data_IF_949416993519
#
_entry.id   IF_949416993519
#
_cell.length_a   1.000
_cell.length_b   1.000
_cell.length_c   1.000
_cell.angle_alpha   90.00
_cell.angle_beta   90.00
_cell.angle_gamma   90.00
#
_symmetry.space_group_name_H-M   'P 1'
#
loop_
_entity.id
_entity.type
_entity.pdbx_description
1 polymer ?
#
# COMPACT_ATOMS: atom_id res chain seq x y z
N UNK A 1 -22.25 37.19 21.67
CA UNK A 1 -21.59 36.30 21.45
C UNK A 1 -21.76 35.04 21.52
N UNK A 2 -23.04 34.37 21.03
CA UNK A 2 -23.65 32.90 21.27
C UNK A 2 -23.72 32.26 20.29
N UNK A 3 -23.34 32.32 19.16
CA UNK A 3 -23.46 31.13 17.89
C UNK A 3 -22.71 30.85 16.84
N UNK A 4 -21.21 30.54 18.47
CA UNK A 4 -20.27 30.31 17.75
C UNK A 4 -19.99 28.97 18.05
N UNK A 5 -20.59 28.22 18.92
CA UNK A 5 -20.71 26.92 19.87
C UNK A 5 -21.09 25.88 19.45
N UNK A 6 -22.07 26.21 18.50
CA UNK A 6 -23.04 24.94 17.90
C UNK A 6 -22.27 24.43 16.76
N UNK A 7 -21.77 24.77 15.58
CA UNK A 7 -20.87 24.33 14.65
C UNK A 7 -20.04 23.90 14.85
N UNK A 8 -19.11 23.71 15.79
CA UNK A 8 -18.36 23.06 16.46
C UNK A 8 -18.21 21.43 16.73
N UNK A 9 -19.82 20.90 17.01
CA UNK A 9 -20.43 19.75 17.51
C UNK A 9 -20.25 18.92 16.10
N UNK A 10 -20.76 19.55 15.22
CA UNK A 10 -21.18 18.81 14.10
C UNK A 10 -20.39 18.03 13.39
N UNK A 11 -18.75 18.76 13.60
CA UNK A 11 -17.95 18.16 12.62
C UNK A 11 -17.47 16.73 13.75
N UNK A 12 -17.30 17.06 14.84
CA UNK A 12 -16.38 15.79 15.68
C UNK A 12 -17.59 14.58 15.78
N UNK A 13 -18.63 14.13 15.05
CA UNK A 13 -19.77 12.85 15.03
C UNK A 13 -19.04 12.03 13.84
N UNK A 14 -18.31 12.62 12.96
CA UNK A 14 -17.89 12.05 11.32
C UNK A 14 -16.40 11.51 11.34
N UNK A 15 -15.35 11.15 12.41
CA UNK A 15 -14.52 10.29 12.45
C UNK A 15 -14.58 9.42 13.32
N UNK A 16 -15.84 8.71 13.33
CA UNK A 16 -15.73 6.93 14.29
C UNK A 16 -15.46 5.97 12.63
N UNK A 17 -15.00 6.34 11.71
CA UNK A 17 -14.36 5.54 10.68
C UNK A 17 -13.26 4.90 11.69
N UNK A 18 -13.59 3.17 12.12
CA UNK A 18 -12.60 2.80 12.80
C UNK A 18 -11.11 3.14 12.17
N UNK A 19 -9.94 3.34 13.07
CA UNK A 19 -8.73 3.18 12.29
C UNK A 19 -8.48 1.69 12.55
N UNK A 20 -8.19 1.89 10.92
CA UNK A 20 -8.25 -0.04 10.53
C UNK A 20 -6.37 0.07 10.99
N UNK A 21 -6.06 -0.64 12.19
CA UNK A 21 -4.98 -0.80 12.53
C UNK A 21 -3.87 -1.52 11.80
N UNK A 22 -2.92 -1.01 11.40
CA UNK A 22 -2.00 -1.06 10.49
C UNK A 22 -0.62 -1.53 11.64
N UNK A 23 -0.55 -3.23 10.92
CA UNK A 23 0.90 -4.12 11.60
C UNK A 23 2.02 -3.03 10.66
N UNK A 24 3.29 -3.38 11.62
CA UNK A 24 4.37 -3.43 11.08
C UNK A 24 5.42 -4.23 11.64
N UNK A 25 6.50 -5.00 10.90
CA UNK A 25 7.29 -5.70 11.24
C UNK A 25 8.54 -5.84 10.77
N UNK A 26 9.46 -5.98 10.92
CA UNK A 26 10.89 -5.72 10.34
C UNK A 26 11.08 -7.28 11.27
N UNK A 27 12.25 -7.58 9.79
CA UNK A 27 13.03 -8.99 10.05
C UNK A 27 15.12 -7.72 9.87
N UNK A 28 15.41 -8.53 10.71
CA UNK A 28 16.82 -8.42 10.94
C UNK A 28 17.70 -9.79 10.99
N UNK A 29 19.05 -9.16 10.41
CA UNK A 29 20.11 -10.61 10.97
C UNK A 29 20.78 -10.19 11.82
N UNK A 30 20.75 -10.67 12.71
CA UNK A 30 21.54 -10.02 14.27
C UNK A 30 22.80 -10.43 13.97
N UNK A 31 23.67 -11.19 12.92
CA UNK A 31 24.94 -11.26 13.30
C UNK A 31 25.35 -10.02 12.28
N UNK A 32 24.93 -9.43 11.03
CA UNK A 32 25.10 -8.51 10.24
C UNK A 32 24.60 -7.06 10.66
N UNK A 33 23.79 -7.03 11.46
CA UNK A 33 23.26 -5.75 12.11
C UNK A 33 22.58 -5.34 10.87
N UNK A 34 21.72 -5.90 10.31
CA UNK A 34 21.33 -5.28 9.13
C UNK A 34 19.31 -5.42 9.05
N UNK A 35 18.67 -4.70 8.72
CA UNK A 35 17.24 -4.86 8.47
C UNK A 35 17.15 -5.75 6.69
N UNK A 36 16.62 -6.86 6.52
CA UNK A 36 15.95 -7.17 5.50
C UNK A 36 14.73 -7.02 5.03
N UNK A 37 13.93 -6.99 5.85
CA UNK A 37 12.46 -7.16 5.52
C UNK A 37 11.89 -6.44 6.78
N UNK A 38 11.08 -4.95 5.92
CA UNK A 38 10.40 -4.41 6.83
C UNK A 38 8.99 -4.31 6.45
N UNK A 39 8.06 -4.61 6.74
CA UNK A 39 6.33 -4.88 5.87
C UNK A 39 5.38 -3.82 7.26
N UNK A 40 4.55 -3.48 6.59
CA UNK A 40 3.46 -2.78 7.22
C UNK A 40 2.08 -3.00 6.24
N UNK A 41 1.17 -3.59 6.92
CA UNK A 41 0.00 -3.72 5.58
C UNK A 41 -1.49 -3.62 7.27
N UNK A 42 -2.75 -3.18 6.64
CA UNK A 42 -4.23 -4.00 7.42
C UNK A 42 -3.90 -5.23 6.31
N UNK A 43 -5.04 -6.57 6.82
CA UNK A 43 -4.72 -7.54 6.41
C UNK A 43 -6.49 -8.24 6.85
N UNK A 44 -7.16 -8.69 5.91
CA UNK A 44 -8.39 -9.51 6.63
C UNK A 44 -8.83 -10.56 5.38
N UNK A 45 -8.18 -11.57 5.37
CA UNK A 45 -9.17 -12.85 4.49
C UNK A 45 -10.55 -13.41 4.86
N UNK A 46 -10.70 -13.76 3.53
CA UNK A 46 -12.07 -14.38 3.54
C UNK A 46 -11.52 -15.85 3.17
N UNK A 47 -12.42 -16.76 3.95
CA UNK A 47 -13.03 -18.12 3.76
C UNK A 47 -13.91 -18.49 3.98
N UNK A 48 -14.31 -19.83 3.77
CA UNK A 48 -14.99 -20.77 4.14
C UNK A 48 -15.49 -21.71 5.20
N UNK A 49 -15.14 -21.63 6.33
CA UNK A 49 -15.60 -23.06 7.38
C UNK A 49 -16.45 -23.73 7.40
N UNK A 50 -16.57 -25.02 8.20
CA UNK A 50 -17.76 -25.95 8.18
C UNK A 50 -17.89 -25.64 9.90
N UNK A 51 -19.12 -25.75 9.84
CA UNK A 51 -19.40 -25.87 11.21
C UNK A 51 -20.58 -26.89 11.52
N UNK A 52 -20.71 -27.08 12.64
CA UNK A 52 -21.16 -28.33 13.68
C UNK A 52 -21.96 -29.13 13.13
N UNK A 53 -23.16 -28.34 12.13
CA UNK A 53 -24.15 -29.18 11.54
C UNK A 53 -23.41 -29.86 10.04
N UNK A 54 -22.44 -29.88 9.85
CA UNK A 54 -21.77 -29.63 8.29
C UNK A 54 -22.17 -28.88 7.36
N UNK A 55 -22.79 -27.96 7.93
CA UNK A 55 -23.57 -26.40 6.58
C UNK A 55 -22.00 -25.95 6.66
N UNK A 56 -21.80 -24.98 6.41
CA UNK A 56 -20.61 -23.95 5.72
C UNK A 56 -20.74 -22.84 5.54
N UNK A 57 -20.08 -21.81 6.11
CA UNK A 57 -19.92 -20.12 6.40
C UNK A 57 -18.96 -19.60 6.30
N UNK A 58 -19.14 -18.63 5.05
CA UNK A 58 -18.11 -17.70 5.25
C UNK A 58 -18.81 -16.70 6.09
N UNK A 59 -16.72 -15.80 6.10
CA UNK A 59 -16.48 -15.10 6.72
C UNK A 59 -15.76 -14.58 6.37
N UNK A 60 -15.42 -13.00 6.57
CA UNK A 60 -14.15 -12.02 6.57
C UNK A 60 -13.89 -12.00 8.13
N UNK A 61 -12.94 -12.39 8.03
CA UNK A 61 -11.74 -12.21 9.31
C UNK A 61 -10.44 -11.39 9.19
N UNK A 62 -10.44 -10.56 10.25
CA UNK A 62 -9.43 -9.62 10.05
C UNK A 62 -7.95 -9.87 11.32
N UNK A 63 -6.89 -9.78 10.34
CA UNK A 63 -5.73 -10.45 11.19
C UNK A 63 -5.37 -9.29 11.84
N UNK A 64 -5.22 -9.94 13.38
CA UNK A 64 -4.70 -8.78 14.84
C UNK A 64 -3.36 -8.33 14.62
N UNK A 65 -3.19 -7.06 14.48
CA UNK A 65 -2.00 -6.51 14.13
C UNK A 65 -1.14 -5.66 15.29
N UNK A 66 -2.04 -5.39 16.28
CA UNK A 66 -1.93 -4.65 17.86
C UNK A 66 -1.44 -5.35 18.78
N UNK A 67 -1.38 -6.74 18.77
CA UNK A 67 -0.97 -7.85 19.94
C UNK A 67 0.32 -7.62 20.17
N UNK A 68 0.58 -7.18 21.79
CA UNK A 68 1.60 -7.32 22.53
C UNK A 68 2.37 -8.65 22.46
N UNK A 69 1.94 -9.39 21.79
CA UNK A 69 2.42 -10.49 22.05
C UNK A 69 2.77 -11.64 20.41
N UNK A 70 2.81 -10.72 19.16
CA UNK A 70 3.19 -12.04 17.88
C UNK A 70 4.42 -12.21 17.74
N UNK A 71 4.45 -13.63 17.73
CA UNK A 71 5.78 -14.30 17.63
C UNK A 71 5.91 -14.32 15.93
N UNK A 72 7.03 -13.75 15.92
CA UNK A 72 8.10 -13.98 14.52
C UNK A 72 8.95 -14.67 14.12
N UNK A 73 8.75 -16.37 15.19
CA UNK A 73 9.63 -17.16 14.92
C UNK A 73 9.26 -17.87 13.69
N UNK A 74 10.71 -18.08 12.79
CA UNK A 74 10.92 -18.38 11.30
C UNK A 74 10.65 -17.76 10.43
N UNK A 75 10.52 -16.22 10.89
CA UNK A 75 11.20 -15.06 9.94
C UNK A 75 12.66 -15.12 10.13
N UNK A 76 13.26 -14.92 8.45
CA UNK A 76 14.24 -15.29 8.24
C UNK A 76 15.08 -14.27 7.10
N UNK A 77 15.98 -13.50 7.36
CA UNK A 77 16.66 -13.22 5.74
C UNK A 77 17.79 -14.10 5.17
N UNK A 78 17.57 -14.25 3.85
CA UNK A 78 18.60 -14.89 3.21
C UNK A 78 18.34 -15.28 1.83
N UNK A 79 18.61 -16.63 1.01
CA UNK A 79 18.15 -16.56 -0.30
C UNK A 79 17.00 -15.83 -0.60
N UNK A 80 15.80 -16.06 0.15
CA UNK A 80 14.03 -15.91 0.63
C UNK A 80 14.30 -15.21 1.33
N UNK A 81 13.80 -13.82 1.47
CA UNK A 81 13.25 -13.21 3.12
C UNK A 81 11.99 -13.56 3.46
N UNK A 82 11.78 -14.29 4.65
CA UNK A 82 9.76 -14.80 4.75
C UNK A 82 9.97 -13.69 6.19
N UNK A 83 8.65 -13.35 6.27
CA UNK A 83 8.04 -13.08 7.24
C UNK A 83 7.07 -14.19 7.82
N UNK A 84 7.36 -14.38 9.13
CA UNK A 84 6.44 -15.35 9.37
C UNK A 84 5.54 -14.85 10.98
N UNK A 85 4.09 -14.50 10.76
CA UNK A 85 3.94 -14.02 12.29
C UNK A 85 2.39 -14.85 12.95
N UNK A 86 2.60 -14.99 13.88
CA UNK A 86 2.09 -16.19 14.65
C UNK A 86 1.20 -15.45 15.85
N UNK A 87 -0.19 -15.48 16.15
CA UNK A 87 -0.64 -14.65 17.41
C UNK A 87 -1.85 -15.51 18.20
N UNK A 88 -2.00 -16.78 17.73
CA UNK A 88 -2.54 -17.79 18.31
C UNK A 88 -1.98 -19.19 17.88
N UNK A 89 -1.94 -20.05 19.03
CA UNK A 89 -1.76 -21.92 18.58
C UNK A 89 -2.32 -21.97 17.62
N UNK A 90 -1.79 -22.23 15.78
CA UNK A 90 -2.52 -22.72 15.00
C UNK A 90 -3.05 -21.69 14.27
N UNK A 91 -2.72 -20.18 14.32
CA UNK A 91 -2.97 -19.04 13.57
C UNK A 91 -1.79 -18.25 13.28
N UNK A 92 -1.20 -18.46 12.06
CA UNK A 92 -0.50 -17.61 11.53
C UNK A 92 -0.83 -16.95 10.13
N UNK A 93 0.29 -16.10 9.56
CA UNK A 93 0.21 -15.93 8.33
C UNK A 93 1.95 -15.97 7.85
N UNK A 94 2.49 -16.48 6.80
CA UNK A 94 3.79 -16.16 5.93
C UNK A 94 3.45 -15.48 5.00
N UNK A 95 4.51 -14.66 4.42
CA UNK A 95 4.80 -13.99 2.93
C UNK A 95 6.70 -14.60 3.12
N UNK A 96 6.80 -14.82 1.89
CA UNK A 96 7.93 -15.05 1.06
C UNK A 96 8.16 -14.16 -0.14
N UNK A 97 9.06 -13.52 -0.02
CA UNK A 97 9.82 -12.86 -1.01
C UNK A 97 10.78 -13.43 -1.88
N UNK A 98 10.77 -13.34 -3.11
CA UNK A 98 12.20 -14.44 -3.66
C UNK A 98 12.89 -13.39 -4.79
N UNK A 99 13.91 -13.19 -5.35
CA UNK A 99 14.45 -11.90 -5.82
C UNK A 99 15.86 -12.39 -6.99
N UNK A 100 15.53 -11.72 -8.63
CA UNK A 100 16.31 -12.35 -9.29
C UNK A 100 17.88 -11.58 -9.17
N UNK A 101 18.18 -10.87 -8.06
CA UNK A 101 19.05 -9.70 -8.03
C UNK A 101 18.59 -8.47 -8.22
N UNK A 102 17.93 -8.24 -9.36
CA UNK A 102 17.56 -6.96 -9.20
C UNK A 102 16.23 -6.36 -8.93
N UNK A 103 15.30 -7.21 -9.16
CA UNK A 103 14.07 -7.13 -8.86
C UNK A 103 13.62 -8.64 -7.71
N UNK A 104 12.69 -8.18 -6.85
CA UNK A 104 12.12 -8.41 -6.12
C UNK A 104 10.22 -8.90 -5.81
N UNK A 105 9.98 -9.77 -5.84
CA UNK A 105 8.61 -10.14 -5.80
C UNK A 105 7.73 -10.96 -4.28
N UNK A 106 7.17 -10.39 -3.98
CA UNK A 106 5.79 -11.12 -3.31
C UNK A 106 5.63 -12.46 -3.50
N UNK A 107 6.21 -14.00 -3.62
CA UNK A 107 6.31 -15.08 -4.56
C UNK A 107 4.94 -15.90 -3.70
N UNK A 108 4.77 -15.31 -2.08
CA UNK A 108 3.85 -16.73 -1.66
C UNK A 108 3.14 -15.60 -0.43
N UNK A 109 2.18 -15.51 0.01
CA UNK A 109 1.20 -15.04 0.65
C UNK A 109 0.30 -16.39 1.49
N UNK A 110 0.50 -16.88 2.88
CA UNK A 110 -0.36 -18.04 3.08
C UNK A 110 -0.67 -17.18 4.42
N UNK A 111 -1.91 -17.67 4.23
CA UNK A 111 -2.41 -17.29 6.17
C UNK A 111 -3.09 -19.14 6.45
N UNK A 112 -2.90 -18.99 7.62
CA UNK A 112 -3.09 -20.45 8.96
C UNK A 112 -4.04 -19.95 9.71
N UNK A 113 -5.40 -20.69 9.75
CA UNK A 113 -5.96 -20.21 10.93
C UNK A 113 -6.99 -21.62 11.40
N UNK A 114 -6.70 -21.82 12.77
CA UNK A 114 -7.41 -22.49 13.70
C UNK A 114 -9.11 -22.12 13.67
N UNK A 115 -9.73 -22.61 12.95
CA UNK A 115 -10.88 -22.09 12.95
C UNK A 115 -11.96 -22.38 14.39
N UNK A 116 -11.62 -23.62 14.68
CA UNK A 116 -11.92 -23.87 16.06
C UNK A 116 -11.82 -23.09 17.28
N UNK A 117 -10.60 -22.71 17.11
CA UNK A 117 -9.73 -22.19 18.43
C UNK A 117 -10.38 -20.28 18.20
N UNK A 118 -10.91 -19.96 17.00
CA UNK A 118 -11.54 -18.78 16.74
C UNK A 118 -12.94 -18.32 16.85
N UNK A 119 -14.01 -19.35 16.56
CA UNK A 119 -15.33 -19.57 16.44
C UNK A 119 -15.66 -20.72 17.28
N UNK A 120 -16.46 -20.70 18.10
CA UNK A 120 -17.32 -21.90 18.69
C UNK A 120 -18.24 -22.99 18.05
N UNK A 121 -18.38 -22.18 16.78
CA UNK A 121 -19.51 -23.36 16.10
C UNK A 121 -18.69 -23.81 15.23
N UNK A 122 -17.67 -23.43 15.10
CA UNK A 122 -16.79 -24.56 13.97
C UNK A 122 -16.38 -26.13 14.27
N UNK A 123 -16.56 -26.96 13.40
CA UNK A 123 -15.98 -28.56 13.74
C UNK A 123 -14.92 -28.57 14.41
N UNK A 124 -14.50 -29.26 15.73
CA UNK A 124 -13.36 -29.22 15.99
C UNK A 124 -12.56 -29.36 15.28
N UNK A 125 -11.53 -29.17 15.97
CA UNK A 125 -9.70 -29.46 14.98
C UNK A 125 -9.62 -28.86 13.79
N UNK A 126 -10.99 -28.20 13.30
CA UNK A 126 -10.66 -27.77 12.03
C UNK A 126 -10.08 -26.59 11.85
N UNK A 127 -8.78 -26.57 10.73
CA UNK A 127 -8.18 -25.79 10.01
C UNK A 127 -8.31 -25.39 8.81
N UNK A 128 -8.08 -24.05 8.56
CA UNK A 128 -8.16 -23.51 6.99
C UNK A 128 -6.54 -22.67 6.77
N UNK A 129 -6.69 -22.66 5.35
CA UNK A 129 -5.16 -22.21 4.94
C UNK A 129 -5.51 -21.48 3.40
N UNK A 130 -5.23 -20.40 3.50
CA UNK A 130 -5.53 -19.22 2.40
C UNK A 130 -4.20 -19.12 1.93
N UNK A 131 -3.99 -19.05 0.37
CA UNK A 131 -2.75 -19.20 0.25
C UNK A 131 -2.85 -18.37 -1.05
N UNK A 132 -1.61 -17.24 -1.58
CA UNK A 132 -1.72 -16.59 -2.36
C UNK A 132 -0.60 -17.02 -3.16
N UNK A 133 -0.47 -17.13 -4.68
CA UNK A 133 1.16 -17.43 -5.41
C UNK A 133 0.62 -16.29 -6.58
N UNK A 134 1.99 -15.58 -6.54
CA UNK A 134 2.02 -14.80 -7.18
C UNK A 134 3.42 -14.33 -7.79
N UNK A 135 4.26 -13.94 -8.98
CA UNK A 135 5.29 -13.32 -9.10
C UNK A 135 4.97 -12.09 -9.91
N UNK A 136 4.72 -10.67 -9.65
CA UNK A 136 3.72 -9.57 -10.59
C UNK A 136 4.42 -8.19 -9.61
N UNK A 137 4.86 -8.44 -9.00
CA UNK A 137 5.38 -7.08 -8.79
C UNK A 137 6.35 -6.00 -9.16
N UNK A 138 7.40 -7.51 -9.35
CA UNK A 138 9.02 -6.81 -10.15
C UNK A 138 9.16 -5.73 -9.47
N UNK A 139 9.76 -5.51 -8.24
CA UNK A 139 10.13 -4.35 -7.34
C UNK A 139 11.86 -3.77 -7.32
N UNK A 140 12.03 -3.04 -7.79
CA UNK A 140 13.84 -2.61 -7.58
C UNK A 140 14.13 -3.26 -5.95
N UNK A 141 15.33 -3.92 -5.88
CA UNK A 141 15.72 -4.37 -4.93
C UNK A 141 16.27 -3.13 -3.91
N UNK A 142 16.25 -1.57 -3.90
CA UNK A 142 16.55 -0.70 -3.61
C UNK A 142 15.32 0.26 -3.06
N UNK A 143 13.71 -0.34 -3.60
CA UNK A 143 12.90 0.27 -3.56
C UNK A 143 12.15 -0.40 -2.72
N UNK A 144 11.00 0.60 -1.67
CA UNK A 144 9.57 -0.06 -1.19
C UNK A 144 8.60 -0.30 -2.22
N UNK A 145 7.60 -1.27 -1.82
CA UNK A 145 6.27 -1.06 -2.56
C UNK A 145 5.40 -0.38 -1.96
N UNK A 146 4.44 0.51 -2.53
CA UNK A 146 3.54 1.20 -1.46
C UNK A 146 2.14 1.26 -2.42
N UNK A 147 1.47 0.57 -1.64
CA UNK A 147 -0.14 0.81 -1.89
C UNK A 147 -1.25 1.07 -0.78
N UNK A 148 -1.44 2.26 -0.41
CA UNK A 148 -2.81 2.98 0.15
C UNK A 148 -4.34 2.30 -0.62
N UNK A 149 -4.23 2.04 -1.04
CA UNK A 149 -5.83 1.62 -1.94
C UNK A 149 -5.90 0.22 -1.22
N UNK A 150 -6.75 -0.28 -0.55
CA UNK A 150 -7.51 -1.28 -0.69
C UNK A 150 -7.30 -2.70 -1.92
N UNK A 151 -6.62 -3.65 -1.66
CA UNK A 151 -6.62 -4.40 -2.63
C UNK A 151 -6.66 -5.76 -2.19
N UNK A 152 -7.49 -6.52 -3.27
CA UNK A 152 -8.14 -7.72 -2.93
C UNK A 152 -7.34 -8.73 -4.45
N UNK A 153 -7.13 -9.90 -3.18
CA UNK A 153 -5.91 -11.12 -4.01
C UNK A 153 -6.86 -12.02 -3.99
N UNK A 154 -7.17 -12.68 -5.13
CA UNK A 154 -7.70 -14.28 -5.56
C UNK A 154 -6.94 -15.30 -4.59
N UNK A 155 -7.08 -15.82 -3.77
CA UNK A 155 -6.24 -16.80 -3.40
C UNK A 155 -6.72 -18.15 -3.25
N UNK A 156 -6.16 -19.68 -2.95
CA UNK A 156 -6.99 -20.59 -2.92
C UNK A 156 -7.61 -20.59 -1.61
N UNK A 157 -8.57 -21.23 -1.92
CA UNK A 157 -9.93 -21.36 -0.27
C UNK A 157 -10.02 -19.74 0.19
N UNK A 158 -10.40 -18.79 -0.57
CA UNK A 158 -10.74 -17.75 0.01
C UNK A 158 -10.35 -16.50 -0.89
N UNK A 159 -10.01 -15.15 -0.54
CA UNK A 159 -9.78 -14.03 -1.16
C UNK A 159 -8.90 -13.31 0.01
N UNK A 160 -7.85 -12.72 -0.14
CA UNK A 160 -6.93 -11.83 0.60
C UNK A 160 -7.49 -10.17 0.42
N UNK A 161 -7.93 -9.70 1.47
CA UNK A 161 -8.12 -8.16 1.40
C UNK A 161 -7.05 -7.20 1.76
N UNK A 162 -6.01 -6.73 1.38
CA UNK A 162 -5.12 -6.11 2.07
C UNK A 162 -4.93 -4.63 1.81
N UNK A 163 -4.55 -3.94 2.84
CA UNK A 163 -4.72 -2.06 2.78
C UNK A 163 -3.20 -1.43 3.38
N UNK A 164 -3.36 0.09 2.56
CA UNK A 164 -2.42 0.77 3.39
C UNK A 164 -1.05 -0.38 3.36
N UNK A 165 -0.75 -0.88 2.51
CA UNK A 165 0.18 -2.06 2.25
C UNK A 165 1.98 -1.13 1.99
N UNK A 166 3.14 -1.07 2.82
CA UNK A 166 4.07 -0.80 2.03
C UNK A 166 4.87 -2.05 2.72
N UNK A 167 5.91 -3.01 1.52
CA UNK A 167 7.03 -3.64 2.35
C UNK A 167 8.12 -3.76 0.91
N UNK A 168 9.48 -3.58 2.08
CA UNK A 168 10.38 -3.58 1.43
C UNK A 168 11.38 -5.03 2.09
N UNK A 169 11.92 -6.06 1.05
CA UNK A 169 12.68 -7.29 1.38
C UNK A 169 13.89 -6.52 0.29
N UNK A 170 14.68 -7.52 1.08
CA UNK A 170 16.20 -7.98 0.65
C UNK A 170 17.19 -6.56 0.72
N UNK A 171 16.52 -6.02 1.84
CA UNK A 171 17.38 -4.61 2.17
C UNK A 171 18.77 -4.75 3.09
N UNK A 172 19.22 -3.82 2.52
CA UNK A 172 21.23 -3.98 3.11
C UNK A 172 21.69 -3.21 3.94
N UNK A 173 20.55 -2.43 4.70
CA UNK A 173 21.21 -1.22 5.32
C UNK A 173 20.30 -1.35 6.75
N UNK A 174 20.94 -0.77 7.52
CA UNK A 174 20.46 -0.78 9.29
C UNK A 174 19.28 0.22 9.63
N UNK A 175 18.78 0.46 9.20
CA UNK A 175 17.67 1.19 9.07
C UNK A 175 16.27 0.60 9.15
N UNK A 176 15.37 0.98 9.71
CA UNK A 176 13.91 0.28 9.73
C UNK A 176 12.78 1.33 9.09
N UNK A 177 13.55 2.31 8.14
CA UNK A 177 12.75 3.12 6.80
C UNK A 177 12.65 2.28 6.18
N UNK A 178 11.76 2.61 5.22
CA UNK A 178 11.46 2.02 3.86
C UNK A 178 12.31 3.11 3.31
N UNK A 179 12.60 2.47 2.04
CA UNK A 179 13.59 3.01 0.63
C UNK A 179 12.62 3.59 0.37
N UNK A 180 13.06 4.58 -0.97
CA UNK A 180 12.22 5.25 -2.55
C UNK A 180 11.19 4.24 -2.53
N UNK A 181 9.34 4.40 -2.45
CA UNK A 181 8.28 3.89 -2.90
C UNK A 181 8.02 3.80 -4.50
N UNK A 182 7.75 2.55 -4.97
CA UNK A 182 6.89 2.09 -6.35
C UNK A 182 5.90 1.97 -5.56
N UNK A 183 4.65 3.21 -6.30
CA UNK A 183 3.69 2.94 -5.93
C UNK A 183 2.71 2.10 -7.23
N UNK A 184 1.57 1.29 -6.06
CA UNK A 184 0.90 0.64 -6.81
C UNK A 184 -0.50 1.40 -7.91
N UNK A 185 0.17 2.99 -8.05
CA UNK A 185 -1.01 3.67 -8.37
C UNK A 185 -0.23 4.43 -9.76
N UNK A 186 1.13 4.34 -10.08
CA UNK A 186 1.86 4.68 -10.99
C UNK A 186 2.12 4.88 -12.30
N UNK A 187 -0.13 5.22 -12.88
CA UNK A 187 -0.44 5.81 -13.91
C UNK A 187 -0.90 7.27 -13.83
N UNK A 188 0.21 7.48 -12.94
CA UNK A 188 -0.02 9.63 -13.44
C UNK A 188 1.46 9.87 -14.00
N UNK A 189 1.60 8.95 -15.31
CA UNK A 189 2.20 9.66 -16.11
C UNK A 189 1.42 9.53 -18.06
N UNK A 190 0.48 8.83 -17.96
CA UNK A 190 -0.14 9.47 -19.14
C UNK A 190 -1.15 11.52 -19.56
N UNK A 191 -0.96 11.75 -18.29
CA UNK A 191 -1.20 13.21 -18.28
C UNK A 191 -0.10 14.56 -18.39
N UNK A 192 0.60 13.99 -17.59
CA UNK A 192 2.08 15.18 -17.95
C UNK A 192 2.57 15.52 -18.84
N UNK A 193 2.18 14.39 -20.58
CA UNK A 193 2.62 14.99 -21.36
C UNK A 193 1.03 15.99 -22.06
N UNK A 194 0.04 15.86 -21.89
CA UNK A 194 -0.89 17.20 -22.49
C UNK A 194 -1.06 18.20 -21.67
N UNK A 195 -0.46 18.10 -20.56
CA UNK A 195 -0.32 19.32 -19.11
C UNK A 195 0.61 20.61 -19.85
N UNK A 196 1.66 19.82 -19.88
CA UNK A 196 3.18 20.55 -20.29
C UNK A 196 2.99 21.04 -21.58
N UNK A 197 2.36 20.43 -22.65
CA UNK A 197 1.93 21.02 -24.18
C UNK A 197 1.06 22.16 -23.98
N UNK A 198 -0.20 22.23 -23.00
CA UNK A 198 -0.71 23.03 -23.26
C UNK A 198 -0.25 24.42 -22.32
N UNK A 199 0.43 24.15 -21.35
CA UNK A 199 1.68 25.54 -20.42
C UNK A 199 2.17 26.00 -21.51
N UNK A 200 3.20 25.37 -22.81
CA UNK A 200 4.00 25.62 -23.82
C UNK A 200 3.07 26.58 -24.69
N UNK A 201 2.36 25.97 -25.15
CA UNK A 201 1.64 26.82 -26.35
C UNK A 201 0.64 28.04 -25.30
N UNK A 202 0.52 27.99 -24.34
CA UNK A 202 -0.53 29.40 -23.62
C UNK A 202 0.92 30.40 -23.54
N UNK A 203 1.95 30.02 -23.35
CA UNK A 203 3.08 30.45 -23.10
C UNK A 203 3.56 31.58 -24.49
N UNK A 204 3.50 30.47 -25.68
CA UNK A 204 4.30 31.08 -26.99
C UNK A 204 2.95 32.09 -27.37
N UNK A 205 1.49 31.66 -27.27
CA UNK A 205 0.66 32.94 -27.18
C UNK A 205 0.89 33.90 -26.34
N UNK A 206 0.86 34.17 -25.54
CA UNK A 206 1.40 35.52 -24.67
C UNK A 206 2.57 36.04 -24.76
N UNK A 207 3.67 35.55 -25.59
CA UNK A 207 5.12 36.08 -26.20
C UNK A 207 4.62 36.68 -27.59
N UNK A 208 4.05 35.84 -28.34
CA UNK A 208 3.44 36.39 -29.60
C UNK A 208 2.22 37.53 -29.34
N UNK A 209 1.67 37.99 -28.51
CA UNK A 209 0.44 38.92 -28.33
C UNK A 209 1.10 40.43 -27.68
N UNK A 210 2.59 39.67 -26.57
CA UNK A 210 2.99 40.65 -26.36
C UNK A 210 4.03 41.97 -27.25
N UNK A 211 5.01 40.77 -28.30
CA UNK A 211 5.29 41.36 -29.15
C UNK A 211 4.67 42.05 -30.32
N UNK A 212 3.40 41.61 -30.46
CA UNK A 212 2.60 42.27 -31.22
C UNK A 212 2.09 43.81 -30.44
N UNK A 213 1.83 43.60 -29.49
CA UNK A 213 1.52 44.85 -28.83
C UNK A 213 2.60 46.01 -28.90
N UNK A 214 3.81 45.74 -28.41
CA UNK A 214 4.72 46.49 -28.50
C UNK A 214 5.23 47.00 -30.00
N UNK A 215 5.41 46.13 -30.95
CA UNK A 215 5.67 46.45 -32.37
C UNK A 215 4.20 47.46 -32.79
N UNK A 216 2.72 47.32 -32.44
CA UNK A 216 1.87 48.03 -32.87
C UNK A 216 1.82 49.29 -32.46
N UNK A 217 2.47 49.53 -31.25
CA UNK A 217 2.94 50.90 -30.47
C UNK A 217 3.48 51.35 -31.02
N UNK A 218 5.11 51.08 -31.31
CA UNK A 218 6.02 51.94 -32.23
C UNK A 218 5.24 51.79 -33.57
N UNK A 219 5.01 51.43 -34.33
CA UNK A 219 3.89 51.60 -35.80
C UNK A 219 3.29 52.86 -35.47
N UNK A 220 2.51 53.03 -34.56
CA UNK A 220 1.33 54.23 -34.45
C UNK A 220 2.66 55.65 -33.74
N UNK A 221 3.54 55.45 -33.28
CA UNK A 221 4.55 56.02 -32.61
C UNK A 221 5.04 57.09 -33.78
N UNK A 222 5.19 56.32 -35.39
CA UNK A 222 5.94 56.42 -35.85
C UNK A 222 5.17 57.69 -36.93
N UNK A 223 4.00 57.32 -36.61
CA UNK A 223 2.39 57.58 -37.92
C UNK A 223 2.55 59.17 -37.61
N UNK A 224 3.00 59.84 -36.42
CA UNK A 224 2.62 61.09 -36.22
C UNK A 224 3.24 62.18 -36.38
N UNK A 225 4.90 61.98 -37.05
CA UNK A 225 5.63 62.22 -37.43
C UNK A 225 5.74 63.37 -38.65
N UNK A 226 5.00 62.73 -39.71
CA UNK A 226 4.83 63.47 -41.20
C UNK A 226 3.77 64.46 -41.40
N UNK A 227 3.10 65.35 -40.40
CA UNK A 227 2.62 66.46 -40.60
C UNK A 227 3.12 67.52 -39.54
N UNK A 228 4.00 68.49 -40.23
CA UNK A 228 4.19 69.55 -40.29
C UNK A 228 5.61 69.77 -41.33
#
# INVERSE_FOLDING_TARGET
MEKLSIVCLLFISFSMLGSADVGKWIVSNQEKNITCLVVQMDIKVNFTYTISDNSTKNVLYTIPVNETAVDMTGSKCGEKDTLKVSWKEGNDFEMTFSSNGSLYDLSLFVVNLNTSSLFNDSLANQTVSVNYENESFGIPTNHSYHCNREQMFNATNGYLIVAKVQFEAFKMDNTQLFSRAKDCDSNITPDIVPIAVGLSLVALIVIVLIAYIVGRRRQQARGYLNIM
#
